data_IF_683684801184
#
_entry.id   IF_683684801184
#
_cell.length_a   1.000
_cell.length_b   1.000
_cell.length_c   1.000
_cell.angle_alpha   90.00
_cell.angle_beta   90.00
_cell.angle_gamma   90.00
#
_symmetry.space_group_name_H-M   'P 1'
#
loop_
_entity.id
_entity.type
_entity.pdbx_description
1 polymer ?
#
# COMPACT_ATOMS: atom_id res chain seq x y z
N UNK A 1 9.96 -10.65 5.71
CA UNK A 1 10.41 -9.73 5.58
C UNK A 1 10.93 -9.73 4.46
N UNK A 2 12.39 -9.79 4.15
CA UNK A 2 13.25 -9.57 3.72
C UNK A 2 12.92 -9.96 2.30
N UNK A 3 12.46 -10.71 1.78
CA UNK A 3 11.58 -10.82 -0.04
C UNK A 3 10.74 -10.00 -0.48
N UNK A 4 10.27 -9.03 0.14
CA UNK A 4 9.39 -8.42 -0.12
C UNK A 4 9.90 -7.53 -1.05
N UNK A 5 9.13 -6.91 -1.90
CA UNK A 5 9.58 -5.72 -3.14
C UNK A 5 9.81 -4.57 -2.25
N UNK A 6 8.74 -4.24 -1.94
CA UNK A 6 8.56 -2.93 -1.22
C UNK A 6 9.80 -3.07 0.22
N UNK A 7 10.37 -3.70 0.39
CA UNK A 7 11.15 -3.72 1.55
C UNK A 7 12.37 -3.04 0.89
N UNK A 8 12.82 -3.46 -0.13
CA UNK A 8 13.70 -3.26 -0.84
C UNK A 8 13.60 -1.71 -1.64
N UNK A 9 12.01 -1.38 -1.81
CA UNK A 9 11.83 0.32 -2.43
C UNK A 9 12.13 1.14 -1.53
N UNK A 10 11.08 1.05 -0.30
CA UNK A 10 11.40 1.67 0.70
C UNK A 10 13.42 1.91 1.30
N UNK A 11 13.85 0.95 1.54
CA UNK A 11 15.70 1.13 1.81
C UNK A 11 16.17 1.95 0.54
N UNK A 12 15.92 2.04 -0.51
CA UNK A 12 16.55 2.47 -2.00
C UNK A 12 16.41 3.87 -1.76
N UNK A 13 14.56 4.39 -1.53
CA UNK A 13 14.49 5.36 -1.54
C UNK A 13 14.86 6.23 -0.63
N UNK A 14 14.97 6.01 0.58
CA UNK A 14 15.31 6.63 1.25
C UNK A 14 16.53 6.96 1.49
N UNK A 15 17.89 5.95 0.99
CA UNK A 15 19.42 5.92 0.98
C UNK A 15 19.70 7.39 0.18
N UNK A 16 18.48 7.64 -1.16
CA UNK A 16 18.70 8.14 -2.53
C UNK A 16 17.83 9.40 -1.66
N UNK A 17 17.16 9.69 -0.73
CA UNK A 17 16.60 11.25 0.20
C UNK A 17 17.56 11.64 1.42
N UNK A 18 18.79 10.66 1.87
CA UNK A 18 19.22 10.74 2.72
C UNK A 18 19.02 10.91 3.65
N UNK A 19 17.80 10.21 4.08
CA UNK A 19 16.94 9.93 5.65
C UNK A 19 17.76 8.94 6.15
N UNK A 20 17.97 9.40 7.45
CA UNK A 20 18.96 8.61 8.26
C UNK A 20 18.02 7.86 9.21
N UNK A 21 16.50 7.80 9.29
CA UNK A 21 15.39 7.07 10.34
C UNK A 21 14.56 5.93 9.89
N UNK A 22 14.82 5.44 8.61
CA UNK A 22 14.37 4.26 8.33
C UNK A 22 13.75 3.00 9.25
N UNK A 23 12.90 3.03 9.70
CA UNK A 23 12.60 1.34 10.88
C UNK A 23 11.63 0.73 9.50
N UNK A 24 11.58 -0.61 9.26
CA UNK A 24 10.82 -1.01 8.46
C UNK A 24 10.26 -2.22 9.85
N UNK A 25 9.09 -2.59 10.01
CA UNK A 25 8.25 -3.50 10.46
C UNK A 25 7.32 -4.20 9.98
N UNK A 26 6.84 -5.38 9.81
CA UNK A 26 5.76 -6.31 9.16
C UNK A 26 4.32 -5.73 9.61
N UNK A 27 3.73 -5.46 9.08
CA UNK A 27 2.12 -5.55 9.16
C UNK A 27 1.80 -7.17 9.49
N UNK A 28 1.18 -7.15 10.87
CA UNK A 28 0.56 -8.57 10.80
C UNK A 28 -0.52 -9.07 10.35
N UNK A 29 -1.10 -8.31 9.42
CA UNK A 29 -2.01 -8.60 8.16
C UNK A 29 -1.69 -7.99 6.98
N UNK A 30 -2.51 -8.60 6.14
CA UNK A 30 -1.94 -8.49 4.62
C UNK A 30 -0.55 -9.11 3.60
N UNK A 31 0.10 -10.12 4.54
CA UNK A 31 1.49 -10.41 3.91
C UNK A 31 1.72 -10.86 2.43
N UNK A 32 0.46 -11.32 2.00
CA UNK A 32 -0.04 -11.36 0.69
C UNK A 32 0.40 -10.01 0.19
N UNK A 33 0.11 -9.02 0.56
CA UNK A 33 0.13 -7.52 -0.40
C UNK A 33 1.41 -6.76 0.09
N UNK A 34 2.47 -7.93 0.22
CA UNK A 34 3.74 -7.02 1.60
C UNK A 34 2.84 -5.90 2.69
N UNK A 35 2.18 -6.13 3.46
CA UNK A 35 2.24 -5.58 4.67
C UNK A 35 3.08 -5.01 5.10
N UNK A 36 3.36 -3.65 5.37
CA UNK A 36 4.56 -3.12 5.80
C UNK A 36 4.31 -2.11 7.15
N UNK A 37 4.84 -1.58 8.32
CA UNK A 37 4.66 -0.91 9.04
C UNK A 37 5.80 0.06 9.23
N UNK A 38 6.48 0.93 8.24
CA UNK A 38 7.32 1.75 8.20
C UNK A 38 7.42 3.08 9.34
N UNK A 39 8.46 3.59 10.05
CA UNK A 39 8.84 4.85 10.45
C UNK A 39 10.16 5.39 10.06
N UNK A 40 9.62 6.58 9.52
CA UNK A 40 10.83 7.16 8.91
C UNK A 40 10.32 9.01 9.27
N UNK A 41 12.01 9.61 9.95
CA UNK A 41 11.98 10.67 10.61
C UNK A 41 10.86 10.71 11.68
N UNK A 42 10.64 9.29 12.77
CA UNK A 42 9.67 10.03 13.34
C UNK A 42 7.90 9.90 12.90
N UNK A 43 7.40 9.53 11.54
CA UNK A 43 6.66 9.24 10.42
C UNK A 43 6.35 7.92 10.76
N UNK A 44 4.90 7.78 11.38
CA UNK A 44 4.45 6.37 10.71
C UNK A 44 3.54 6.32 9.80
N UNK A 45 3.44 5.23 8.85
CA UNK A 45 3.15 4.95 7.50
C UNK A 45 2.72 3.61 7.36
N UNK A 46 1.70 2.93 7.13
CA UNK A 46 1.54 1.43 7.01
C UNK A 46 1.89 1.66 4.72
N UNK A 47 2.24 0.62 4.81
CA UNK A 47 2.60 0.19 3.44
C UNK A 47 2.47 -1.29 3.22
N UNK A 48 1.95 -1.42 1.61
CA UNK A 48 1.25 -2.04 0.84
C UNK A 48 1.76 -2.22 -0.81
N UNK A 49 2.03 -3.66 -1.43
CA UNK A 49 1.81 -3.73 -2.71
C UNK A 49 0.47 -3.97 -3.03
N UNK A 50 0.29 -3.18 -4.52
CA UNK A 50 -0.55 -3.85 -5.26
C UNK A 50 -0.59 -4.51 -6.51
N UNK A 51 -1.37 -5.15 -6.70
CA UNK A 51 -1.19 -6.50 -7.56
C UNK A 51 -2.13 -6.45 -9.08
N UNK A 52 -1.46 -6.41 -9.49
CA UNK A 52 -1.94 -7.01 -11.21
C UNK A 52 -3.02 -8.00 -10.91
N UNK A 53 -3.61 -7.60 -11.66
CA UNK A 53 -5.17 -9.19 -12.03
C UNK A 53 -5.35 -9.51 -12.84
N UNK A 54 -5.46 -10.72 -13.56
CA UNK A 54 -5.66 -10.83 -14.92
C UNK A 54 -6.77 -10.62 -15.88
N UNK A 55 -8.08 -10.58 -14.76
CA UNK A 55 -9.49 -10.21 -15.68
C UNK A 55 -9.70 -8.70 -15.40
N UNK A 56 -9.11 -7.84 -14.92
CA UNK A 56 -9.94 -6.41 -14.37
C UNK A 56 -8.57 -5.86 -14.44
N UNK A 57 -9.16 -3.98 -15.27
CA UNK A 57 -7.62 -3.19 -15.34
C UNK A 57 -7.18 -2.13 -14.46
N UNK A 58 -6.43 -2.02 -14.08
CA UNK A 58 -5.61 -1.55 -12.62
C UNK A 58 -4.86 -2.75 -11.56
N UNK A 59 -4.53 -2.41 -10.58
CA UNK A 59 -4.00 -2.63 -9.56
C UNK A 59 -5.31 -2.87 -8.32
N UNK A 60 -4.89 -4.21 -7.78
CA UNK A 60 -5.95 -4.41 -6.69
C UNK A 60 -5.32 -4.48 -5.29
N UNK A 61 -5.88 -3.77 -4.31
CA UNK A 61 -4.80 -3.70 -3.19
C UNK A 61 -6.13 -4.29 -2.00
N UNK A 62 -5.07 -5.35 -1.00
CA UNK A 62 -6.12 -5.21 0.50
C UNK A 62 -5.71 -4.88 1.37
N UNK A 63 -6.56 -3.98 2.05
CA UNK A 63 -6.20 -2.63 3.46
C UNK A 63 -7.16 -3.67 3.97
N UNK A 64 -6.59 -4.27 5.19
CA UNK A 64 -7.62 -5.12 6.61
C UNK A 64 -6.87 -5.62 7.57
N UNK A 65 -7.24 -5.42 8.82
CA UNK A 65 -7.14 -5.99 9.93
C UNK A 65 -8.01 -6.85 10.55
N UNK A 66 -7.69 -7.89 11.44
CA UNK A 66 -8.42 -9.01 12.14
C UNK A 66 -9.13 -8.28 13.89
N UNK A 67 -10.15 -8.31 13.51
CA UNK A 67 -11.15 -8.05 14.61
C UNK A 67 -10.44 -8.78 16.06
N UNK A 68 -11.24 -8.94 17.70
CA UNK A 68 -10.66 -9.98 18.45
C UNK A 68 -11.35 -11.04 17.97
N UNK A 69 -12.05 -11.22 17.22
CA UNK A 69 -13.31 -12.67 16.68
C UNK A 69 -12.09 -13.10 15.58
N UNK A 70 -11.14 -12.70 15.43
CA UNK A 70 -10.42 -13.13 14.45
C UNK A 70 -10.94 -12.82 12.66
N UNK A 71 -12.13 -11.95 12.75
CA UNK A 71 -12.96 -11.63 11.60
C UNK A 71 -11.99 -10.46 10.48
N UNK A 72 -12.26 -10.74 9.53
CA UNK A 72 -11.50 -8.99 8.71
C UNK A 72 -12.55 -8.14 8.88
N UNK A 73 -11.95 -7.12 9.17
CA UNK A 73 -12.32 -5.97 9.65
C UNK A 73 -11.41 -4.28 8.52
N UNK A 74 -12.26 -3.56 8.07
CA UNK A 74 -11.41 -2.24 7.41
C UNK A 74 -10.80 -1.75 8.66
N UNK A 75 -9.35 -1.38 8.22
CA UNK A 75 -8.96 -0.23 8.79
C UNK A 75 -9.66 0.73 9.02
N UNK A 76 -9.82 1.48 10.29
CA UNK A 76 -10.25 2.52 10.82
C UNK A 76 -9.30 4.14 10.72
N UNK A 77 -9.64 4.84 10.85
CA UNK A 77 -8.56 6.33 10.92
C UNK A 77 -7.82 5.98 11.79
N UNK A 78 -8.03 5.55 12.80
CA UNK A 78 -7.08 5.75 14.22
C UNK A 78 -6.15 4.46 14.18
N UNK A 79 -6.42 3.61 12.95
CA UNK A 79 -5.40 2.53 12.67
C UNK A 79 -4.02 2.94 11.38
N UNK A 80 -4.13 3.86 11.67
CA UNK A 80 -3.21 4.53 10.48
C UNK A 80 -2.77 6.02 11.29
N UNK A 81 -1.43 6.13 11.80
CA UNK A 81 -0.86 7.47 12.23
C UNK A 81 -1.02 8.57 10.90
N UNK A 82 -0.36 8.34 10.10
CA UNK A 82 0.15 9.85 8.99
C UNK A 82 -0.50 9.02 7.98
N UNK A 83 -0.22 8.03 6.48
CA UNK A 83 -0.58 7.88 5.52
C UNK A 83 -0.55 6.39 4.80
N UNK A 84 -1.54 5.80 4.19
CA UNK A 84 -1.26 4.24 3.59
C UNK A 84 -0.25 4.94 2.42
N UNK A 85 0.76 4.58 2.12
CA UNK A 85 1.65 4.11 1.05
C UNK A 85 1.12 2.80 0.13
N UNK A 86 0.97 2.85 -0.96
CA UNK A 86 0.52 1.47 -1.96
C UNK A 86 2.07 2.04 -3.39
N UNK A 87 2.47 0.90 -3.30
CA UNK A 87 3.57 0.41 -4.02
C UNK A 87 3.15 -0.43 -5.12
N UNK A 88 3.47 0.26 -6.44
CA UNK A 88 2.99 -1.21 -7.69
C UNK A 88 4.11 -1.34 -8.14
N UNK A 89 4.81 -2.36 -8.32
CA UNK A 89 5.96 -3.35 -9.31
C UNK A 89 5.20 -4.16 -10.81
N UNK A 90 5.33 -3.03 -11.82
CA UNK A 90 4.77 -4.29 -12.74
C UNK A 90 6.05 -4.30 -14.12
N UNK A 91 7.50 -5.43 -14.55
CA UNK A 91 8.25 -5.41 -15.24
C UNK A 91 9.00 -3.97 -15.19
N UNK A 92 9.28 -3.19 -16.11
CA UNK A 92 9.92 -2.05 -15.97
C UNK A 92 9.24 -0.66 -15.06
N UNK A 93 7.60 -0.59 -15.03
CA UNK A 93 6.39 -0.10 -14.39
C UNK A 93 6.75 0.26 -13.42
N UNK A 94 6.93 1.38 -12.19
CA UNK A 94 7.36 1.09 -10.86
C UNK A 94 6.41 2.65 -10.53
N UNK A 95 5.92 2.69 -9.20
CA UNK A 95 5.11 3.75 -8.73
C UNK A 95 4.54 3.42 -7.69
N UNK A 96 4.49 4.95 -6.98
CA UNK A 96 4.02 4.82 -5.34
C UNK A 96 2.95 5.88 -5.45
N UNK A 97 1.85 5.28 -4.96
CA UNK A 97 0.36 6.38 -4.07
C UNK A 97 0.48 6.74 -2.66
N UNK A 98 0.56 7.87 -2.35
CA UNK A 98 0.29 7.93 -1.02
C UNK A 98 -1.53 8.89 -0.91
N UNK A 99 -2.20 8.06 0.66
CA UNK A 99 -3.42 8.35 0.65
C UNK A 99 -3.62 8.88 1.83
N UNK A 100 -4.16 10.08 2.33
CA UNK A 100 -4.82 10.01 3.65
C UNK A 100 -5.63 8.89 4.07
N UNK A 101 -5.86 8.79 5.53
CA UNK A 101 -6.01 7.82 5.61
C UNK A 101 -7.77 7.81 5.59
N UNK A 102 -8.11 8.87 5.66
CA UNK A 102 -9.46 8.89 5.89
C UNK A 102 -10.31 7.57 4.52
N UNK A 103 -9.65 7.79 3.28
CA UNK A 103 -10.22 6.56 1.92
C UNK A 103 -10.24 5.38 2.17
N UNK A 104 -10.19 5.06 3.63
CA UNK A 104 -9.78 3.58 4.19
C UNK A 104 -11.08 3.37 4.98
N UNK A 105 -12.14 4.65 4.95
CA UNK A 105 -13.05 4.42 5.87
C UNK A 105 -14.46 3.23 5.11
N UNK A 106 -14.65 2.49 5.89
CA UNK A 106 -15.71 0.86 5.37
C UNK A 106 -15.00 0.15 4.00
N UNK A 107 -13.43 0.78 3.55
CA UNK A 107 -12.82 -0.60 2.93
C UNK A 107 -12.27 -1.30 3.11
N UNK A 108 -12.16 -2.32 2.83
CA UNK A 108 -10.81 -3.55 3.06
C UNK A 108 -10.09 -3.64 1.79
N UNK A 109 -10.10 -3.50 0.53
CA UNK A 109 -9.59 -3.35 -0.88
C UNK A 109 -10.27 -2.03 -1.93
N UNK A 110 -9.46 -2.14 -2.26
CA UNK A 110 -9.83 -1.20 -3.82
C UNK A 110 -8.96 -1.66 -4.83
N UNK A 111 -8.92 -0.97 -6.06
CA UNK A 111 -8.08 -0.67 -7.62
C UNK A 111 -7.25 0.70 -7.70
N UNK A 112 -6.90 0.88 -7.99
CA UNK A 112 -5.81 2.14 -8.45
C UNK A 112 -5.49 1.95 -9.91
N UNK A 113 -4.99 3.37 -10.27
CA UNK A 113 -5.57 3.16 -11.98
C UNK A 113 -3.79 4.52 -12.13
N UNK A 114 -2.50 3.84 -12.20
CA UNK A 114 -1.63 4.40 -12.17
C UNK A 114 -1.70 5.04 -13.94
N UNK A 115 -0.89 6.50 -14.26
CA UNK A 115 -0.95 6.89 -15.79
C UNK A 115 -0.46 6.15 -16.66
N UNK A 116 0.11 4.91 -16.70
CA UNK A 116 0.50 3.88 -17.63
C UNK A 116 -0.95 2.73 -17.90
N UNK A 117 -1.89 3.28 -17.13
CA UNK A 117 -3.13 2.21 -17.78
C UNK A 117 -3.96 2.96 -18.73
N UNK A 118 -4.48 1.85 -19.57
CA UNK A 118 -5.21 2.27 -20.92
C UNK A 118 -6.30 1.64 -20.87
N UNK A 119 -7.43 2.04 -21.74
CA UNK A 119 -8.61 1.61 -21.85
C UNK A 119 -9.74 1.30 -20.24
N UNK A 120 -9.29 2.05 -19.57
CA UNK A 120 -10.30 2.01 -18.25
C UNK A 120 -11.67 2.22 -18.66
N UNK A 121 -12.79 1.82 -17.95
CA UNK A 121 -13.99 2.12 -18.02
C UNK A 121 -14.62 3.15 -17.14
N UNK A 122 -15.81 3.76 -17.30
CA UNK A 122 -16.04 5.24 -16.97
C UNK A 122 -15.89 5.56 -15.60
N UNK A 123 -15.91 4.15 -15.01
CA UNK A 123 -16.10 4.26 -13.25
C UNK A 123 -14.57 4.30 -12.69
N UNK A 124 -13.97 3.58 -13.57
CA UNK A 124 -12.09 3.55 -13.00
C UNK A 124 -11.72 5.03 -13.69
N UNK A 125 -12.35 5.74 -14.70
CA UNK A 125 -12.06 7.32 -15.05
C UNK A 125 -11.86 8.47 -13.69
N UNK A 126 -13.11 7.60 -13.28
CA UNK A 126 -13.55 9.16 -12.39
C UNK A 126 -13.08 8.66 -10.80
N UNK A 127 -12.46 7.59 -10.87
CA UNK A 127 -11.48 6.94 -9.49
C UNK A 127 -10.40 7.66 -9.16
#
# INVERSE_FOLDING_TARGET
>A
MENFKTFFLWKQTTERLDQKSLVIGQDPYDVEYEGLDITLNNQHFKSRLAKKTPDKVGYFIAVWKKDDKNKNIPFEVVDIEQNLVINITDGSLMGRFIFDKEILTGKMAFRIYPPWERELNQTAERT
#
